data_IF_572150705291
#
_entry.id   IF_572150705291
#
_cell.length_a   1.000
_cell.length_b   1.000
_cell.length_c   1.000
_cell.angle_alpha   90.00
_cell.angle_beta   90.00
_cell.angle_gamma   90.00
#
_symmetry.space_group_name_H-M   'P 1'
#
loop_
_entity.id
_entity.type
_entity.pdbx_description
1 polymer ?
#
# COMPACT_ATOMS: atom_id res chain seq x y z
N UNK A 1 -10.76 3.26 -9.85
CA UNK A 1 -12.21 2.37 -9.20
C UNK A 1 -11.32 2.25 -7.22
N UNK A 2 -12.16 2.66 -6.85
CA UNK A 2 -11.42 2.80 -5.44
C UNK A 2 -11.61 1.38 -4.58
N UNK A 3 -10.43 1.09 -3.93
CA UNK A 3 -10.43 -0.39 -2.89
C UNK A 3 -10.71 0.39 -1.60
N UNK A 4 -11.54 -0.50 -0.93
CA UNK A 4 -11.55 -0.54 0.53
C UNK A 4 -10.32 -1.40 1.26
N UNK A 5 -10.24 -1.17 2.23
CA UNK A 5 -9.43 -2.01 2.88
C UNK A 5 -9.39 -3.22 3.33
N UNK A 6 -10.65 -3.76 2.91
CA UNK A 6 -10.83 -5.00 2.96
C UNK A 6 -10.54 -5.47 1.26
N UNK A 7 -10.67 -5.10 0.30
CA UNK A 7 -10.09 -5.16 -1.27
C UNK A 7 -8.98 -4.98 -1.15
N UNK A 8 -8.04 -4.44 -0.51
CA UNK A 8 -6.78 -4.30 -0.65
C UNK A 8 -5.90 -5.12 0.38
N UNK A 9 -6.20 -5.66 1.32
CA UNK A 9 -6.06 -6.45 2.15
C UNK A 9 -6.15 -7.94 1.42
N UNK A 10 -7.09 -8.69 1.15
CA UNK A 10 -7.36 -9.61 -0.02
C UNK A 10 -6.53 -9.80 -0.98
N UNK A 11 -6.44 -8.22 -1.89
CA UNK A 11 -5.32 -8.26 -2.98
C UNK A 11 -4.13 -8.42 -2.56
N UNK A 12 -3.38 -8.16 -1.25
CA UNK A 12 -2.03 -8.13 -0.72
C UNK A 12 -2.30 -9.58 0.43
N UNK A 13 -2.93 -10.44 0.28
CA UNK A 13 -3.24 -11.36 0.97
C UNK A 13 -2.08 -11.08 2.97
N UNK A 14 -3.15 -9.68 3.13
CA UNK A 14 -2.71 -9.22 4.17
C UNK A 14 -4.60 -9.36 5.15
N UNK A 15 -4.82 -8.97 6.64
CA UNK A 15 -5.68 -8.89 7.73
C UNK A 15 -5.99 -7.70 7.47
N UNK A 16 -7.21 -7.50 7.61
CA UNK A 16 -7.78 -6.20 7.27
C UNK A 16 -7.56 -5.14 8.57
N UNK A 17 -7.46 -6.32 9.60
CA UNK A 17 -6.81 -5.24 10.93
C UNK A 17 -5.46 -4.60 10.94
N UNK A 18 -4.81 -5.86 10.19
CA UNK A 18 -3.06 -5.48 9.72
C UNK A 18 -3.01 -4.10 8.84
N UNK A 19 -3.42 -4.11 7.79
CA UNK A 19 -3.92 -2.99 7.14
C UNK A 19 -4.52 -1.59 7.81
N UNK A 20 -5.17 -1.98 8.99
CA UNK A 20 -5.21 -0.68 9.83
C UNK A 20 -4.13 -0.72 10.71
N UNK A 21 -3.84 -1.50 11.26
CA UNK A 21 -2.61 -1.17 12.09
C UNK A 21 -1.38 -0.62 11.31
N UNK A 22 -1.01 -0.72 10.35
CA UNK A 22 0.06 -0.28 9.45
C UNK A 22 -0.22 0.92 8.85
N UNK A 23 -1.77 1.61 8.38
CA UNK A 23 -1.90 3.26 7.99
C UNK A 23 -2.26 3.53 9.35
N UNK A 24 -1.89 3.40 10.95
CA UNK A 24 -2.12 3.82 12.21
C UNK A 24 -0.18 4.16 12.24
N UNK A 25 0.31 3.15 12.62
CA UNK A 25 1.76 2.82 13.08
C UNK A 25 2.91 3.07 11.78
N UNK A 26 2.49 2.70 10.40
CA UNK A 26 3.85 3.29 9.42
C UNK A 26 2.97 3.20 8.05
N UNK A 27 2.22 4.49 8.02
CA UNK A 27 1.60 5.20 6.88
C UNK A 27 2.61 5.07 5.40
N UNK A 28 3.99 5.12 5.86
CA UNK A 28 4.77 4.77 4.51
C UNK A 28 4.89 4.13 4.03
N UNK A 29 4.61 2.62 4.61
CA UNK A 29 5.10 1.58 3.96
C UNK A 29 3.41 1.66 2.88
N UNK A 30 2.74 1.58 3.02
CA UNK A 30 1.65 1.78 2.13
C UNK A 30 1.39 2.61 0.92
N UNK A 31 0.50 2.16 0.06
CA UNK A 31 0.05 3.28 -0.99
C UNK A 31 -0.39 4.29 -0.58
N UNK A 32 -0.46 5.33 -1.08
CA UNK A 32 -1.20 6.34 -0.95
C UNK A 32 -2.74 6.32 -0.60
N UNK A 33 -3.40 6.83 0.30
CA UNK A 33 -4.80 6.45 0.53
C UNK A 33 -5.57 7.44 1.27
N UNK A 34 -6.85 7.76 0.66
CA UNK A 34 -7.83 9.06 1.20
C UNK A 34 -8.37 8.32 2.24
N UNK A 35 -8.35 9.39 3.35
CA UNK A 35 -9.24 9.11 4.45
C UNK A 35 -10.09 10.47 4.14
N UNK A 36 -11.82 9.56 4.06
CA UNK A 36 -13.43 10.14 4.09
C UNK A 36 -13.68 10.26 5.45
N UNK A 37 -13.60 10.89 6.42
CA UNK A 37 -13.91 10.70 7.99
C UNK A 37 -13.25 9.64 8.36
N UNK A 38 -13.85 8.40 8.87
CA UNK A 38 -13.61 7.17 9.17
C UNK A 38 -13.28 5.91 8.30
N UNK A 39 -14.06 6.39 6.91
CA UNK A 39 -13.55 5.78 5.49
C UNK A 39 -12.21 5.43 5.18
N UNK A 40 -11.76 4.95 4.79
CA UNK A 40 -10.09 4.61 4.38
C UNK A 40 -10.33 4.13 2.72
N UNK A 41 -10.11 4.91 1.71
CA UNK A 41 -10.26 4.14 0.46
C UNK A 41 -8.54 4.28 -0.31
N UNK A 42 -7.98 3.23 -1.49
CA UNK A 42 -7.45 3.32 -1.71
C UNK A 42 -7.58 3.75 -3.46
N UNK A 43 -6.65 4.47 -4.53
CA UNK A 43 -6.92 4.37 -5.72
C UNK A 43 -6.38 3.47 -6.42
N UNK A 44 -6.96 2.51 -7.21
CA UNK A 44 -5.98 1.55 -7.64
C UNK A 44 -4.97 1.91 -8.57
N UNK A 45 -4.84 3.27 -9.13
CA UNK A 45 -4.24 3.84 -9.77
C UNK A 45 -3.04 4.01 -8.97
N UNK A 46 -2.87 4.77 -8.07
CA UNK A 46 -1.95 5.04 -7.21
C UNK A 46 -1.48 3.61 -6.12
N UNK A 47 -1.86 2.32 -6.06
CA UNK A 47 -1.44 0.98 -5.57
C UNK A 47 -0.70 0.85 -6.78
N UNK A 48 -1.29 0.68 -7.85
CA UNK A 48 -0.05 0.43 -9.27
C UNK A 48 1.41 0.97 -9.44
N UNK A 49 1.08 2.42 -9.19
CA UNK A 49 2.32 3.42 -8.91
C UNK A 49 2.91 3.25 -8.08
N UNK A 50 2.87 3.14 -6.93
CA UNK A 50 3.28 2.72 -5.69
C UNK A 50 3.90 1.71 -6.08
N UNK A 51 3.36 0.82 -6.47
CA UNK A 51 4.25 -1.47 -6.98
C UNK A 51 5.04 -0.82 -7.30
N UNK A 52 5.10 0.03 -8.74
CA UNK A 52 6.14 0.13 -9.72
C UNK A 52 6.84 0.93 -8.83
N UNK A 53 6.92 1.89 -7.90
CA UNK A 53 7.65 2.43 -7.28
C UNK A 53 8.69 1.57 -6.46
N UNK A 54 7.90 1.17 -5.81
CA UNK A 54 8.47 -0.06 -4.56
C UNK A 54 9.22 -1.38 -5.74
N UNK A 55 8.94 -1.78 -6.67
CA UNK A 55 9.59 -2.95 -7.56
C UNK A 55 10.96 -2.25 -8.31
N UNK A 56 10.54 -0.40 -8.74
CA UNK A 56 11.93 -0.62 -9.09
C UNK A 56 13.36 0.23 -8.06
N UNK A 57 12.50 0.50 -6.53
CA UNK A 57 13.85 1.08 -5.96
C UNK A 57 14.09 -0.74 -5.30
N UNK A 58 13.38 -1.87 -5.21
CA UNK A 58 14.18 -2.91 -5.50
C UNK A 58 14.96 -3.24 -6.21
N UNK A 59 14.56 -3.34 -7.28
CA UNK A 59 15.71 -3.82 -8.26
C UNK A 59 17.03 -2.85 -8.62
N UNK A 60 16.92 -1.36 -8.16
CA UNK A 60 17.68 -0.41 -7.63
C UNK A 60 18.79 -1.19 -6.47
N UNK A 61 18.11 -1.43 -5.36
CA UNK A 61 18.80 -2.08 -3.99
C UNK A 61 19.55 -3.22 -4.40
N UNK A 62 19.68 -4.51 -5.45
CA UNK A 62 20.15 -5.29 -5.62
C UNK A 62 21.41 -5.10 -6.45
N UNK A 63 21.82 -3.83 -7.27
CA UNK A 63 23.08 -3.69 -7.60
C UNK A 63 23.71 -2.89 -7.06
N UNK A 64 24.04 -2.55 -5.66
CA UNK A 64 24.74 -2.10 -4.94
C UNK A 64 25.03 -2.70 -3.86
N UNK A 65 25.57 -4.21 -4.08
CA UNK A 65 25.75 -5.18 -3.42
C UNK A 65 27.63 -4.73 -3.31
N UNK A 66 27.96 -4.02 -2.65
CA UNK A 66 29.31 -4.09 -1.96
C UNK A 66 29.44 -4.82 -0.88
#
# INVERSE_FOLDING_TARGET
MYLTIKQFAERFNLSASTVASDISRNPGKLPPFIRIGRAIRFSLDDIVEWENAHRQNKLKGDINGY
#
